data_IF_360089032913
#
_entry.id   IF_360089032913
#
_cell.length_a   1.000
_cell.length_b   1.000
_cell.length_c   1.000
_cell.angle_alpha   90.00
_cell.angle_beta   90.00
_cell.angle_gamma   90.00
#
_symmetry.space_group_name_H-M   'P 1'
#
loop_
_entity.id
_entity.type
_entity.pdbx_description
1 polymer ?
#
# COMPACT_ATOMS: atom_id res chain seq x y z
N UNK A 1 19.96 0.09 3.77
CA UNK A 1 20.27 -0.99 4.06
C UNK A 1 20.14 -2.06 2.69
N UNK A 2 22.06 -2.06 2.34
CA UNK A 2 21.70 -3.16 1.35
C UNK A 2 21.39 -4.99 1.05
N UNK A 3 20.46 -5.30 0.45
CA UNK A 3 21.03 -7.11 0.69
C UNK A 3 21.51 -7.31 -0.33
N UNK A 4 21.98 -8.72 -0.13
CA UNK A 4 22.40 -9.30 -1.45
C UNK A 4 21.73 -10.32 -1.83
N UNK A 5 20.96 -10.20 -3.23
CA UNK A 5 20.43 -11.10 -3.73
C UNK A 5 20.91 -11.81 -4.69
N UNK A 6 22.19 -12.53 -4.33
CA UNK A 6 22.99 -13.07 -5.16
C UNK A 6 24.07 -12.94 -5.21
N UNK A 7 24.43 -12.50 -6.77
CA UNK A 7 25.87 -11.94 -7.26
C UNK A 7 24.86 -10.27 -7.72
N UNK A 8 23.90 -9.96 -7.31
CA UNK A 8 23.45 -8.41 -7.22
C UNK A 8 23.20 -7.85 -6.22
N UNK A 9 23.29 -6.72 -6.03
CA UNK A 9 22.99 -5.87 -4.83
C UNK A 9 21.58 -4.84 -5.21
N UNK A 10 20.66 -5.58 -4.06
CA UNK A 10 19.33 -5.50 -4.02
C UNK A 10 18.81 -4.16 -2.82
N UNK A 11 17.82 -3.49 -3.18
CA UNK A 11 17.16 -2.42 -2.06
C UNK A 11 16.61 -3.41 -1.65
N UNK A 12 16.65 -3.06 -0.03
CA UNK A 12 16.21 -2.99 1.49
C UNK A 12 15.12 -1.99 1.64
N UNK A 13 13.90 -2.00 1.59
CA UNK A 13 12.88 -1.52 2.28
C UNK A 13 13.60 -1.17 3.99
N UNK A 14 12.91 -0.17 4.81
CA UNK A 14 12.91 -0.49 6.41
C UNK A 14 11.41 -1.45 6.55
N UNK A 15 11.62 -2.15 7.72
CA UNK A 15 10.59 -2.63 8.29
C UNK A 15 9.14 -1.62 8.46
N UNK A 16 7.89 -2.21 8.40
CA UNK A 16 6.81 -1.02 8.67
C UNK A 16 5.79 -2.55 9.51
N UNK A 17 5.46 -1.42 10.91
CA UNK A 17 4.15 -2.17 11.24
C UNK A 17 3.02 -2.97 10.33
N UNK A 18 2.34 -3.41 10.13
CA UNK A 18 1.50 -3.93 9.56
C UNK A 18 0.23 -4.03 10.53
N UNK A 19 0.17 -4.79 12.10
CA UNK A 19 -0.60 -5.27 12.52
C UNK A 19 -0.22 -5.13 14.03
N UNK A 20 -0.71 -4.91 15.14
CA UNK A 20 -0.64 -5.13 16.58
C UNK A 20 -2.48 -6.17 16.73
N UNK A 21 -2.20 -6.54 18.59
CA UNK A 21 -3.72 -6.93 18.83
C UNK A 21 -4.67 -6.31 18.56
N UNK A 22 -4.69 -4.61 18.81
CA UNK A 22 -6.02 -4.05 18.49
C UNK A 22 -5.96 -3.38 17.01
N UNK A 23 -5.05 -2.78 16.10
CA UNK A 23 -5.72 -2.56 14.70
C UNK A 23 -4.35 -3.01 13.71
N UNK A 24 -4.85 -2.56 12.40
CA UNK A 24 -3.86 -3.21 11.04
C UNK A 24 -4.49 -2.33 10.13
N UNK A 25 -2.76 -1.79 9.63
CA UNK A 25 -2.63 -0.76 8.49
C UNK A 25 -2.99 -1.60 7.21
N UNK A 26 -3.94 -1.64 6.43
CA UNK A 26 -4.28 -2.27 4.99
C UNK A 26 -3.76 -1.88 4.05
N UNK A 27 -3.79 -0.42 4.01
CA UNK A 27 -3.18 0.21 2.88
C UNK A 27 -1.59 0.76 2.80
N UNK A 28 -0.84 0.24 2.26
CA UNK A 28 0.44 0.47 2.15
C UNK A 28 0.77 1.93 0.75
N UNK A 29 1.75 2.27 0.94
CA UNK A 29 2.12 3.13 -0.89
C UNK A 29 3.81 2.60 -0.44
N UNK A 30 4.43 1.85 -0.98
CA UNK A 30 5.78 1.78 -1.43
C UNK A 30 6.47 2.48 -2.58
N UNK A 31 7.63 3.23 -2.38
CA UNK A 31 8.26 4.25 -3.18
C UNK A 31 9.46 3.64 -3.64
N UNK A 32 10.03 3.52 -5.14
CA UNK A 32 10.95 2.93 -5.90
C UNK A 32 11.63 4.37 -6.14
N UNK A 33 12.85 4.57 -5.34
CA UNK A 33 13.69 6.34 -5.81
C UNK A 33 14.61 5.13 -7.07
N UNK A 34 15.05 5.91 -8.15
CA UNK A 34 15.35 5.43 -9.37
C UNK A 34 16.55 6.47 -9.56
N UNK A 35 17.92 6.43 -9.57
CA UNK A 35 18.47 7.58 -10.21
C UNK A 35 19.55 7.14 -11.31
N UNK A 36 19.68 6.97 -12.72
CA UNK A 36 19.47 7.07 -14.00
C UNK A 36 19.19 5.70 -14.57
N UNK A 37 17.52 5.14 -13.71
CA UNK A 37 17.35 4.24 -13.92
C UNK A 37 18.09 2.92 -13.05
N UNK A 38 18.71 3.00 -12.37
CA UNK A 38 19.01 2.02 -10.82
C UNK A 38 18.26 2.15 -9.91
N UNK A 39 17.52 1.39 -9.44
CA UNK A 39 16.58 1.18 -7.90
C UNK A 39 17.70 1.62 -6.83
N UNK A 40 17.68 2.49 -6.29
CA UNK A 40 18.47 3.40 -5.13
C UNK A 40 17.95 2.57 -3.57
N UNK A 41 16.78 3.04 -3.44
CA UNK A 41 15.97 2.69 -2.04
C UNK A 41 14.44 2.43 -2.67
N UNK A 42 14.21 1.71 -1.46
CA UNK A 42 12.51 1.69 -1.26
C UNK A 42 12.06 1.91 0.18
N UNK A 43 11.11 2.90 0.03
CA UNK A 43 10.90 3.81 1.62
C UNK A 43 8.83 3.80 1.23
N UNK A 44 8.73 3.80 2.47
CA UNK A 44 7.23 3.75 2.37
C UNK A 44 6.73 4.54 2.96
N UNK A 45 5.67 5.95 2.14
CA UNK A 45 5.02 7.07 2.58
C UNK A 45 4.05 7.14 3.63
N UNK A 46 4.01 8.12 4.14
CA UNK A 46 3.02 7.81 4.96
C UNK A 46 2.44 9.63 4.60
N UNK A 47 1.19 9.26 4.43
CA UNK A 47 0.54 10.13 4.38
C UNK A 47 0.13 11.36 5.13
N UNK A 48 0.05 10.81 6.60
CA UNK A 48 -0.36 11.65 7.51
C UNK A 48 -1.91 11.35 8.27
N UNK A 49 -2.09 11.73 9.19
CA UNK A 49 -4.15 11.24 9.24
C UNK A 49 -4.93 12.06 8.69
N UNK A 50 -4.87 13.59 8.15
CA UNK A 50 -5.47 14.42 7.26
C UNK A 50 -6.45 13.45 6.44
N UNK A 51 -5.74 12.16 5.93
CA UNK A 51 -6.95 11.53 4.77
C UNK A 51 -6.84 10.22 4.99
N UNK A 52 -7.62 10.10 6.42
CA UNK A 52 -7.47 8.71 7.04
C UNK A 52 -9.30 8.85 6.85
N UNK A 53 -10.04 7.89 6.34
CA UNK A 53 -11.59 7.87 6.69
C UNK A 53 -11.75 7.57 7.99
N UNK A 54 -13.22 8.10 8.63
CA UNK A 54 -13.72 7.80 9.64
C UNK A 54 -13.98 6.63 10.15
N UNK A 55 -13.70 5.93 9.87
CA UNK A 55 -13.92 4.47 9.99
C UNK A 55 -12.65 3.64 10.71
N UNK A 56 -11.30 4.76 10.20
CA UNK A 56 -9.56 3.94 10.73
C UNK A 56 -9.72 5.55 11.88
N UNK A 57 -8.70 4.70 12.44
CA UNK A 57 -7.81 5.95 13.77
C UNK A 57 -6.20 6.10 13.28
N UNK A 58 -6.10 6.95 13.46
CA UNK A 58 -4.59 7.52 13.69
C UNK A 58 -3.54 6.59 14.17
N UNK A 59 -2.65 6.64 13.94
CA UNK A 59 -1.31 5.84 15.12
C UNK A 59 -0.22 6.49 14.71
N UNK A 60 -0.23 7.12 15.98
CA UNK A 60 1.41 8.34 15.89
C UNK A 60 1.38 9.42 14.93
N UNK A 61 0.46 9.88 14.40
CA UNK A 61 0.16 11.04 13.65
C UNK A 61 0.53 10.65 12.22
N UNK A 62 0.68 9.86 12.05
CA UNK A 62 1.53 9.17 10.65
C UNK A 62 0.85 8.33 9.80
N UNK A 63 -0.01 7.37 10.80
CA UNK A 63 -0.60 6.11 9.70
C UNK A 63 -2.09 6.06 9.96
N UNK A 64 -2.99 5.28 8.83
CA UNK A 64 -4.50 5.11 9.24
C UNK A 64 -4.27 4.34 9.41
N UNK A 65 -5.03 2.98 10.71
CA UNK A 65 -5.14 2.03 11.07
C UNK A 65 -6.35 1.74 11.01
N UNK A 66 -7.10 0.39 10.83
CA UNK A 66 -8.32 -0.15 11.47
C UNK A 66 -8.59 -0.57 12.57
N UNK A 67 -9.37 -0.72 13.41
CA UNK A 67 -9.47 -1.40 14.70
C UNK A 67 -9.54 -3.18 14.29
N UNK A 68 -9.17 -3.68 14.55
CA UNK A 68 -9.08 -5.40 14.76
C UNK A 68 -10.30 -5.67 14.27
N UNK A 69 -11.53 -5.48 15.44
CA UNK A 69 -12.50 -6.02 15.42
C UNK A 69 -13.92 -5.61 14.30
N UNK A 70 -13.44 -4.41 13.53
CA UNK A 70 -13.69 -3.83 12.09
C UNK A 70 -13.57 -4.82 11.20
N UNK A 71 -12.78 -6.06 10.98
CA UNK A 71 -12.23 -6.64 10.12
C UNK A 71 -13.23 -7.56 9.87
N UNK A 72 -13.47 -8.12 8.72
CA UNK A 72 -14.49 -9.25 7.95
C UNK A 72 -14.40 -10.63 9.08
N UNK A 73 -12.73 -10.89 9.44
CA UNK A 73 -12.20 -12.01 9.96
C UNK A 73 -12.29 -12.12 11.09
N UNK A 74 -12.80 -11.24 12.15
CA UNK A 74 -13.49 -10.74 13.37
C UNK A 74 -14.78 -10.68 13.70
N UNK A 75 -15.27 -10.49 12.05
CA UNK A 75 -17.13 -10.19 12.28
C UNK A 75 -17.60 -8.88 12.21
N UNK A 76 -16.70 -7.76 11.68
CA UNK A 76 -16.72 -6.71 11.16
C UNK A 76 -17.35 -6.72 10.15
N UNK A 77 -17.69 -5.48 8.98
CA UNK A 77 -17.68 -4.74 7.95
C UNK A 77 -16.98 -4.97 6.82
N UNK A 78 -15.08 -4.54 7.18
CA UNK A 78 -14.27 -4.11 6.49
C UNK A 78 -13.65 -5.27 6.19
N UNK A 79 -13.06 -5.43 4.87
CA UNK A 79 -12.19 -6.05 4.37
C UNK A 79 -10.25 -6.22 4.66
N UNK A 80 -10.38 -6.84 5.72
CA UNK A 80 -8.27 -6.10 6.08
C UNK A 80 -7.54 -6.61 5.62
N UNK A 81 -8.02 -7.28 4.00
CA UNK A 81 -6.51 -7.42 2.79
C UNK A 81 -5.09 -6.18 3.05
N UNK A 82 -3.69 -6.05 2.61
CA UNK A 82 -3.01 -6.11 2.79
C UNK A 82 -2.99 -5.69 1.09
N UNK A 83 -2.88 -4.15 0.77
CA UNK A 83 -3.21 -3.64 -0.37
C UNK A 83 -1.60 -2.41 -0.34
N UNK A 84 -0.48 -2.82 -1.48
CA UNK A 84 0.57 -2.26 -1.36
C UNK A 84 0.47 -1.30 -2.81
N UNK A 85 0.27 -0.47 -2.74
CA UNK A 85 0.73 0.53 -3.62
C UNK A 85 1.61 1.16 -4.02
N UNK A 86 2.43 0.84 -5.32
CA UNK A 86 3.82 1.27 -5.85
C UNK A 86 3.68 2.52 -6.71
N UNK A 87 5.17 3.56 -6.34
CA UNK A 87 5.00 4.42 -7.06
C UNK A 87 6.75 4.59 -7.47
N UNK A 88 6.78 5.95 -7.99
CA UNK A 88 8.38 5.54 -8.42
C UNK A 88 8.72 7.23 -8.40
N UNK A 89 10.33 7.56 -8.34
CA UNK A 89 10.50 8.69 -7.94
C UNK A 89 11.91 8.74 -8.28
N UNK A 90 12.45 9.77 -9.22
CA UNK A 90 13.66 10.14 -9.52
C UNK A 90 13.76 9.91 -10.96
N UNK A 91 14.58 9.00 -11.51
CA UNK A 91 15.24 9.15 -12.93
C UNK A 91 15.43 7.96 -13.51
N UNK A 92 14.93 7.98 -14.90
CA UNK A 92 14.97 6.97 -15.18
C UNK A 92 16.56 7.01 -16.07
N UNK A 93 17.16 5.54 -17.23
CA UNK A 93 18.19 5.79 -17.74
C UNK A 93 18.04 6.79 -18.47
N UNK A 94 17.00 7.75 -19.22
CA UNK A 94 17.32 8.68 -20.22
C UNK A 94 17.35 10.14 -19.49
N UNK A 95 17.19 10.02 -18.04
CA UNK A 95 17.44 10.99 -17.37
C UNK A 95 15.89 11.83 -17.65
N UNK A 96 14.58 11.07 -17.73
CA UNK A 96 13.44 11.47 -17.77
C UNK A 96 12.83 11.53 -16.53
N UNK A 97 12.32 12.46 -15.56
CA UNK A 97 11.56 12.53 -14.24
C UNK A 97 10.35 11.39 -14.49
N UNK A 98 10.51 10.97 -13.10
CA UNK A 98 9.55 9.32 -12.62
C UNK A 98 9.29 10.33 -11.44
N UNK A 99 8.31 10.40 -11.60
CA UNK A 99 6.94 11.85 -10.80
C UNK A 99 6.04 11.30 -9.94
N UNK A 100 5.52 10.03 -10.54
CA UNK A 100 4.05 9.54 -9.90
C UNK A 100 4.64 9.39 -8.15
N UNK A 101 5.08 9.62 -7.39
CA UNK A 101 5.68 10.02 -6.11
C UNK A 101 4.79 11.27 -5.77
N UNK A 102 4.64 12.52 -6.63
CA UNK A 102 4.19 13.38 -6.14
C UNK A 102 2.43 13.64 -6.72
N UNK A 103 2.15 12.72 -8.10
CA UNK A 103 0.89 12.68 -8.20
C UNK A 103 -0.16 11.42 -7.68
N UNK A 104 0.86 10.70 -6.38
CA UNK A 104 -0.52 9.79 -5.40
C UNK A 104 -1.21 10.39 -5.05
N UNK A 105 -1.51 11.47 -4.48
CA UNK A 105 -2.40 11.67 -3.81
C UNK A 105 -4.18 12.75 -5.08
N UNK A 106 -3.24 12.49 -6.45
CA UNK A 106 -4.26 13.24 -7.46
C UNK A 106 -4.83 11.42 -8.06
N UNK A 107 -4.02 10.26 -7.78
CA UNK A 107 -3.95 8.80 -8.50
C UNK A 107 -4.87 8.20 -7.70
N UNK A 108 -4.79 8.17 -6.57
CA UNK A 108 -5.41 7.57 -5.12
C UNK A 108 -6.79 7.74 -5.55
N UNK A 109 -7.26 9.28 -6.29
CA UNK A 109 -8.51 9.18 -6.34
C UNK A 109 -8.99 8.50 -7.67
N UNK A 110 -8.70 7.38 -8.80
CA UNK A 110 -8.48 7.52 -9.86
C UNK A 110 -8.36 5.63 -9.61
N UNK A 111 -7.63 5.32 -8.28
CA UNK A 111 -8.19 4.33 -7.69
C UNK A 111 -9.45 2.94 -8.15
N UNK A 112 -9.24 2.27 -8.67
CA UNK A 112 -10.18 1.35 -9.34
C UNK A 112 -10.80 0.23 -8.23
N UNK A 113 -10.14 0.61 -6.89
CA UNK A 113 -10.55 -0.40 -5.69
C UNK A 113 -11.94 -0.71 -5.80
N UNK A 114 -13.07 0.96 -5.96
CA UNK A 114 -13.92 0.73 -5.48
C UNK A 114 -15.02 0.43 -6.88
N UNK A 115 -14.86 0.65 -7.81
CA UNK A 115 -14.99 -0.48 -9.55
C UNK A 115 -14.71 -2.24 -9.26
N UNK A 116 -13.78 -2.44 -8.55
CA UNK A 116 -13.50 -3.63 -8.59
C UNK A 116 -13.53 -4.64 -7.09
N UNK A 117 -13.46 -3.68 -6.46
CA UNK A 117 -13.85 -4.43 -4.58
C UNK A 117 -15.56 -5.17 -4.57
N UNK A 118 -16.35 -4.62 -5.73
CA UNK A 118 -17.79 -5.37 -6.23
C UNK A 118 -17.37 -6.64 -7.25
N UNK A 119 -16.95 -6.15 -8.01
CA UNK A 119 -16.37 -7.80 -8.87
C UNK A 119 -15.74 -8.45 -8.53
N UNK A 120 -14.74 -8.18 -7.05
CA UNK A 120 -14.17 -9.64 -6.68
C UNK A 120 -15.57 -10.29 -5.83
N UNK A 121 -16.24 -9.90 -4.86
CA UNK A 121 -17.76 -10.41 -4.48
C UNK A 121 -18.76 -10.91 -4.89
N UNK A 122 -18.97 -10.13 -6.32
CA UNK A 122 -19.42 -11.04 -7.63
C UNK A 122 -19.03 -11.74 -7.80
N UNK A 123 -17.46 -12.24 -8.42
CA UNK A 123 -16.82 -13.46 -9.26
C UNK A 123 -16.69 -14.31 -8.28
N UNK A 124 -16.39 -14.26 -6.87
CA UNK A 124 -15.94 -14.92 -5.66
C UNK A 124 -17.12 -15.51 -4.92
N UNK A 125 -18.58 -15.03 -4.75
CA UNK A 125 -19.80 -15.06 -4.53
C UNK A 125 -20.34 -16.29 -6.12
N UNK A 126 -20.43 -15.90 -6.72
CA UNK A 126 -20.66 -17.04 -7.75
C UNK A 126 -19.69 -18.78 -8.09
N UNK A 127 -18.60 -18.87 -7.75
CA UNK A 127 -17.86 -19.80 -6.84
C UNK A 127 -18.36 -20.81 -5.59
N UNK A 128 -18.81 -19.91 -4.74
CA UNK A 128 -19.19 -20.43 -3.32
C UNK A 128 -20.10 -21.66 -3.01
N UNK A 129 -21.26 -21.68 -4.29
CA UNK A 129 -21.93 -22.73 -4.91
C UNK A 129 -21.50 -23.61 -5.77
N UNK A 130 -20.35 -23.92 -6.24
CA UNK A 130 -20.06 -24.81 -7.16
C UNK A 130 -18.98 -25.73 -6.08
N UNK A 131 -18.61 -25.44 -4.69
CA UNK A 131 -18.14 -26.60 -4.11
C UNK A 131 -18.62 -26.42 -2.64
#
# INVERSE_FOLDING_TARGET
MVAFAGRKHAARSFPVMISDNNTIITSFTLVLEFQKGTLQNLYWKKFGCQSCSKDFVCLHGEDCALPMSKCKSNGGAHDCYLSIQLTFSGTDKNLQALNSWYEVSNLRQYSLYGLYSNLRDSVAGQFNGLF
#
